data_IF_641631089628
#
_entry.id   IF_641631089628
#
_cell.length_a   1.000
_cell.length_b   1.000
_cell.length_c   1.000
_cell.angle_alpha   90.00
_cell.angle_beta   90.00
_cell.angle_gamma   90.00
#
_symmetry.space_group_name_H-M   'P 1'
#
loop_
_entity.id
_entity.type
_entity.pdbx_description
1 polymer ?
#
# COMPACT_ATOMS: atom_id res chain seq x y z
N UNK A 1 -40.35 -20.83 8.60
CA UNK A 1 -39.62 -19.56 9.02
C UNK A 1 -38.30 -19.92 9.90
N UNK A 2 -37.24 -19.80 9.27
CA UNK A 2 -35.91 -19.77 9.52
C UNK A 2 -34.89 -18.70 9.96
N UNK A 3 -34.85 -18.38 11.06
CA UNK A 3 -34.59 -17.09 11.36
C UNK A 3 -32.79 -17.74 11.29
N UNK A 4 -32.00 -16.52 9.72
CA UNK A 4 -31.00 -16.13 9.90
C UNK A 4 -30.04 -16.00 10.97
N UNK A 5 -29.28 -17.09 11.86
CA UNK A 5 -28.20 -16.60 12.69
C UNK A 5 -27.02 -16.05 12.07
N UNK A 6 -27.10 -15.58 10.42
CA UNK A 6 -25.47 -15.67 9.57
C UNK A 6 -24.63 -13.99 10.08
N UNK A 7 -25.30 -13.17 10.83
CA UNK A 7 -24.42 -12.04 11.41
C UNK A 7 -23.17 -13.06 12.21
N UNK A 8 -23.53 -13.83 13.23
CA UNK A 8 -22.22 -14.48 14.15
C UNK A 8 -20.97 -15.06 13.51
N UNK A 9 -21.68 -15.90 12.43
CA UNK A 9 -20.74 -16.97 11.51
C UNK A 9 -20.16 -15.98 10.61
N UNK A 10 -20.11 -14.70 10.18
CA UNK A 10 -19.44 -13.69 9.25
C UNK A 10 -17.69 -13.29 9.92
N UNK A 11 -18.56 -12.63 11.34
CA UNK A 11 -17.59 -11.96 11.96
C UNK A 11 -16.42 -13.40 12.36
N UNK A 12 -17.17 -14.42 12.77
CA UNK A 12 -16.12 -15.50 13.00
C UNK A 12 -15.41 -16.01 11.89
N UNK A 13 -15.57 -16.16 10.72
CA UNK A 13 -14.86 -16.47 9.57
C UNK A 13 -14.03 -15.23 9.13
N UNK A 14 -14.16 -14.16 9.56
CA UNK A 14 -13.43 -12.86 9.26
C UNK A 14 -12.02 -13.35 9.96
N UNK A 15 -12.14 -13.74 10.91
CA UNK A 15 -11.34 -13.94 12.49
C UNK A 15 -10.50 -15.35 12.14
N UNK A 16 -10.99 -15.82 11.56
CA UNK A 16 -10.52 -17.62 11.74
C UNK A 16 -9.88 -17.78 10.34
N UNK A 17 -9.95 -16.54 8.97
CA UNK A 17 -9.46 -16.31 8.28
C UNK A 17 -8.28 -15.17 8.19
N UNK A 18 -7.98 -14.73 9.43
CA UNK A 18 -6.69 -13.89 9.75
C UNK A 18 -6.28 -15.05 10.44
N UNK A 19 -6.68 -15.93 11.18
CA UNK A 19 -5.67 -16.48 12.61
C UNK A 19 -5.00 -17.34 11.36
N UNK A 20 -5.84 -17.93 10.39
CA UNK A 20 -5.32 -19.29 9.66
C UNK A 20 -4.08 -18.45 8.69
N UNK A 21 -4.42 -17.51 8.04
CA UNK A 21 -3.34 -16.34 7.25
C UNK A 21 -2.08 -16.43 8.32
N UNK A 22 -2.44 -15.69 9.45
CA UNK A 22 -1.21 -15.65 10.72
C UNK A 22 -0.35 -16.95 10.61
N UNK A 23 -1.28 -17.88 11.14
CA UNK A 23 -0.78 -19.21 11.57
C UNK A 23 0.22 -20.11 10.12
N UNK A 24 -0.10 -19.52 9.01
CA UNK A 24 0.28 -19.83 7.63
C UNK A 24 1.48 -19.17 7.79
N UNK A 25 1.71 -17.65 7.78
CA UNK A 25 2.65 -16.65 7.63
C UNK A 25 3.64 -16.45 8.78
N UNK A 26 3.49 -17.23 10.32
CA UNK A 26 4.38 -17.21 11.43
C UNK A 26 5.60 -18.31 10.98
N UNK A 27 5.43 -19.27 9.68
CA UNK A 27 6.58 -20.15 9.54
C UNK A 27 7.41 -19.48 8.68
N UNK A 28 8.61 -18.70 9.48
CA UNK A 28 9.47 -18.03 8.74
C UNK A 28 10.03 -18.46 7.70
N UNK A 29 10.52 -19.74 7.26
CA UNK A 29 11.37 -20.42 6.02
C UNK A 29 10.39 -20.55 4.82
N UNK A 30 9.14 -20.50 4.84
CA UNK A 30 8.03 -20.70 3.75
C UNK A 30 7.98 -19.28 3.50
N UNK A 31 7.79 -18.60 4.58
CA UNK A 31 7.93 -16.88 4.20
C UNK A 31 9.28 -16.18 3.60
N UNK A 32 10.11 -16.66 3.86
CA UNK A 32 11.50 -16.21 3.17
C UNK A 32 11.76 -16.94 1.98
N UNK A 33 11.12 -17.89 1.33
CA UNK A 33 10.84 -18.73 -0.14
C UNK A 33 10.02 -18.01 -0.60
N UNK A 34 8.86 -17.68 -0.38
CA UNK A 34 7.82 -16.58 -0.77
C UNK A 34 8.37 -15.38 -1.28
N UNK A 35 8.90 -14.81 -0.23
CA UNK A 35 9.42 -13.31 -0.34
C UNK A 35 10.47 -13.14 -1.66
N UNK A 36 11.39 -14.00 -1.59
CA UNK A 36 12.58 -14.46 -2.58
C UNK A 36 12.53 -14.50 -3.49
N UNK A 37 11.26 -15.40 -3.95
CA UNK A 37 10.80 -15.62 -5.23
C UNK A 37 9.80 -14.77 -5.97
N UNK A 38 9.05 -13.68 -5.38
CA UNK A 38 8.40 -12.88 -6.06
C UNK A 38 9.45 -10.91 -5.84
N UNK A 39 10.50 -11.43 -5.19
CA UNK A 39 10.92 -10.26 -4.96
C UNK A 39 11.99 -10.37 -6.30
N UNK A 40 12.52 -11.37 -7.07
CA UNK A 40 12.79 -11.66 -8.53
C UNK A 40 11.85 -11.31 -9.20
N UNK A 41 10.51 -11.76 -9.06
CA UNK A 41 9.18 -11.61 -10.17
C UNK A 41 9.42 -9.73 -9.97
N UNK A 42 9.17 -9.48 -9.07
CA UNK A 42 9.27 -7.67 -8.84
C UNK A 42 10.05 -6.87 -9.50
N UNK A 43 10.98 -7.20 -9.23
CA UNK A 43 12.48 -7.04 -9.49
C UNK A 43 12.45 -6.43 -11.50
N UNK A 44 12.24 -8.10 -11.37
CA UNK A 44 12.42 -8.29 -13.39
C UNK A 44 11.17 -7.57 -13.94
N UNK A 45 10.01 -7.34 -13.52
CA UNK A 45 9.08 -7.03 -14.25
C UNK A 45 8.97 -5.30 -13.98
N UNK A 46 9.11 -4.57 -12.71
CA UNK A 46 9.99 -3.11 -12.51
C UNK A 46 10.96 -2.97 -13.71
N UNK A 47 12.08 -3.80 -13.56
CA UNK A 47 12.88 -3.24 -14.76
C UNK A 47 12.71 -3.15 -16.55
N UNK A 48 11.75 -4.24 -16.94
CA UNK A 48 11.05 -4.37 -18.24
C UNK A 48 10.00 -2.84 -17.96
N UNK A 49 9.30 -3.07 -16.97
CA UNK A 49 8.60 -1.41 -17.44
C UNK A 49 8.87 -0.40 -17.18
N UNK A 50 10.58 0.08 -16.55
CA UNK A 50 11.14 1.09 -16.24
C UNK A 50 12.28 1.00 -18.07
N UNK A 51 12.27 0.00 -18.71
CA UNK A 51 12.87 0.36 -19.78
C UNK A 51 11.47 0.64 -21.13
N UNK A 52 10.30 0.29 -20.82
CA UNK A 52 9.44 0.57 -21.68
C UNK A 52 8.81 2.13 -21.56
N UNK A 53 9.00 3.11 -20.06
CA UNK A 53 8.31 4.12 -19.76
C UNK A 53 9.68 5.02 -20.17
N UNK A 54 10.38 4.96 -19.18
CA UNK A 54 11.57 5.93 -18.69
C UNK A 54 12.87 5.54 -20.16
N UNK A 55 13.72 7.02 -20.53
CA UNK A 55 14.57 6.96 -21.45
C UNK A 55 15.86 6.38 -20.23
N UNK A 56 16.80 5.89 -21.17
CA UNK A 56 17.90 5.71 -20.16
C UNK A 56 18.65 6.45 -19.29
N UNK A 57 18.59 7.69 -19.97
CA UNK A 57 19.30 8.54 -19.38
C UNK A 57 18.28 9.40 -18.28
N UNK A 58 17.44 9.42 -17.82
CA UNK A 58 16.49 10.08 -16.84
C UNK A 58 16.19 9.16 -15.68
N UNK A 59 16.57 8.03 -15.94
CA UNK A 59 16.64 6.84 -14.30
C UNK A 59 17.32 7.36 -13.00
N UNK A 60 16.41 8.87 -12.09
CA UNK A 60 17.66 9.05 -11.33
C UNK A 60 17.83 8.45 -10.01
N UNK A 61 17.48 7.65 -9.57
CA UNK A 61 16.83 6.51 -8.94
C UNK A 61 18.04 4.86 -8.45
N UNK A 62 19.58 5.73 -7.89
CA UNK A 62 19.94 4.57 -7.41
C UNK A 62 19.63 4.38 -6.18
N UNK A 63 17.90 3.62 -6.09
CA UNK A 63 17.62 2.58 -5.08
C UNK A 63 18.42 0.99 -5.68
N UNK A 64 18.54 0.64 -4.98
CA UNK A 64 19.00 -1.17 -5.31
C UNK A 64 17.80 -1.40 -5.71
N UNK A 65 16.87 -1.35 -6.64
CA UNK A 65 15.14 -2.24 -7.01
C UNK A 65 14.87 -3.42 -5.98
N UNK A 66 16.01 -4.32 -5.79
CA UNK A 66 15.98 -5.86 -4.83
C UNK A 66 15.52 -4.95 -3.28
N UNK A 67 16.16 -4.08 -2.35
CA UNK A 67 16.07 -3.48 -1.74
C UNK A 67 14.38 -3.30 -1.17
N UNK A 68 14.18 -2.06 -2.08
CA UNK A 68 12.58 -1.52 -2.76
C UNK A 68 11.39 -2.81 -2.41
N UNK A 69 12.12 -3.54 -3.40
CA UNK A 69 10.91 -5.01 -4.16
C UNK A 69 10.66 -5.45 -2.50
N UNK A 70 12.20 -6.01 -1.43
CA UNK A 70 11.76 -6.54 -0.17
C UNK A 70 11.03 -6.18 0.54
N UNK A 71 10.92 -4.72 1.13
CA UNK A 71 10.63 -3.69 1.98
C UNK A 71 9.17 -3.67 1.50
N UNK A 72 8.84 -3.31 -0.36
CA UNK A 72 6.97 -3.65 -0.30
C UNK A 72 6.52 -4.36 -0.26
N UNK A 73 7.14 -5.99 -0.24
CA UNK A 73 6.81 -7.64 -0.02
C UNK A 73 6.38 -7.35 1.84
N UNK A 74 7.10 -7.19 2.54
CA UNK A 74 7.17 -7.19 3.80
C UNK A 74 6.18 -6.32 4.15
N UNK A 75 6.02 -5.04 3.63
CA UNK A 75 5.21 -4.24 4.12
C UNK A 75 3.85 -4.60 3.54
N UNK A 76 3.55 -5.59 2.20
CA UNK A 76 2.48 -6.31 1.97
C UNK A 76 1.61 -7.18 2.48
N UNK A 77 2.25 -7.92 2.95
CA UNK A 77 2.56 -9.04 3.86
C UNK A 77 1.84 -8.64 5.12
N UNK A 78 2.54 -7.81 5.54
CA UNK A 78 2.15 -6.79 6.86
C UNK A 78 0.36 -6.63 6.78
N UNK A 79 0.27 -6.03 5.85
CA UNK A 79 -1.15 -5.54 5.44
C UNK A 79 -2.09 -6.32 5.47
N UNK A 80 -1.63 -7.44 5.23
CA UNK A 80 -2.79 -8.31 4.40
C UNK A 80 -3.24 -9.38 6.09
N UNK A 81 -2.13 -8.97 6.98
CA UNK A 81 -2.52 -9.93 8.30
C UNK A 81 -3.17 -8.45 9.69
N UNK A 82 -3.75 -7.39 8.42
CA UNK A 82 -4.10 -5.94 9.47
C UNK A 82 -5.22 -6.59 9.61
N UNK A 83 -6.10 -6.20 10.89
CA UNK A 83 -7.27 -5.72 10.02
C UNK A 83 -8.34 -4.71 9.58
N UNK A 84 -7.02 -4.02 9.26
CA UNK A 84 -7.61 -2.87 8.90
C UNK A 84 -7.82 -2.81 7.36
N UNK A 85 -8.56 -1.76 6.45
CA UNK A 85 -8.62 -1.77 4.98
C UNK A 85 -7.23 -0.11 4.61
N UNK A 86 -7.08 -0.61 3.69
CA UNK A 86 -5.77 0.20 3.33
C UNK A 86 -5.96 0.78 1.83
N UNK A 87 -5.93 2.27 1.75
CA UNK A 87 -5.82 2.93 0.59
C UNK A 87 -4.29 3.58 0.03
N UNK A 88 -4.23 3.17 -1.36
CA UNK A 88 -3.03 4.06 -2.07
C UNK A 88 -3.87 5.74 -2.76
N UNK A 89 -2.79 6.49 -2.30
CA UNK A 89 -2.90 7.90 -1.98
C UNK A 89 -1.87 8.27 -2.86
N UNK A 90 -2.08 8.85 -4.16
CA UNK A 90 -1.32 9.59 -4.77
C UNK A 90 -0.93 10.82 -5.05
N UNK A 91 0.06 11.64 -5.15
CA UNK A 91 0.52 12.69 -5.14
C UNK A 91 0.17 13.27 -6.70
N UNK A 92 -0.62 14.49 -6.84
CA UNK A 92 -0.51 15.03 -7.97
C UNK A 92 0.55 15.71 -8.33
N UNK A 93 1.17 16.08 -9.59
CA UNK A 93 2.38 16.92 -9.80
C UNK A 93 1.25 18.35 -9.87
N UNK A 94 1.79 19.43 -9.03
CA UNK A 94 1.44 20.84 -8.64
C UNK A 94 1.11 20.95 -7.19
N UNK A 95 0.83 19.67 -6.09
CA UNK A 95 0.38 19.85 -5.29
C UNK A 95 0.97 20.37 -4.35
N UNK A 96 0.78 21.49 -3.79
CA UNK A 96 1.35 21.70 -2.53
C UNK A 96 2.09 20.63 -1.62
N UNK A 97 3.67 20.80 -1.56
CA UNK A 97 4.15 19.66 -0.09
C UNK A 97 3.43 19.91 1.06
N UNK A 98 2.96 18.98 1.88
CA UNK A 98 2.47 18.86 3.17
C UNK A 98 2.94 17.85 4.11
N UNK A 99 4.17 17.88 4.95
CA UNK A 99 4.83 17.20 5.64
C UNK A 99 4.20 16.28 6.74
N UNK A 100 2.88 16.33 6.98
CA UNK A 100 2.16 15.74 7.87
C UNK A 100 1.87 14.17 6.81
N UNK A 101 2.03 13.99 5.40
CA UNK A 101 1.56 12.61 5.12
C UNK A 101 2.81 12.39 3.80
N UNK A 102 3.65 13.78 3.60
CA UNK A 102 4.67 13.55 1.98
C UNK A 102 6.25 13.68 3.08
N UNK A 103 6.93 13.18 2.81
CA UNK A 103 8.62 12.82 2.52
C UNK A 103 8.62 13.79 1.22
N UNK A 104 9.97 14.13 1.35
CA UNK A 104 10.66 15.29 0.15
C UNK A 104 11.85 14.81 -0.02
N UNK A 105 11.96 14.48 -1.66
CA UNK A 105 13.23 14.19 -2.13
C UNK A 105 13.42 15.57 -3.16
N UNK A 106 14.93 15.70 -3.50
CA UNK A 106 15.86 16.33 -4.62
C UNK A 106 15.76 15.38 -5.45
N UNK A 107 16.34 15.94 -6.64
CA UNK A 107 17.14 15.32 -7.98
C UNK A 107 17.90 14.31 -7.34
N UNK A 108 18.69 14.51 -6.56
CA UNK A 108 19.75 13.71 -5.86
C UNK A 108 19.38 12.31 -4.99
N UNK A 109 17.66 12.21 -4.89
CA UNK A 109 17.56 11.82 -3.88
C UNK A 109 17.68 11.67 -2.85
N UNK A 110 17.94 12.98 -2.36
CA UNK A 110 18.33 13.15 -1.15
C UNK A 110 17.37 13.68 -0.40
N UNK A 111 16.52 13.30 1.19
CA UNK A 111 15.65 13.57 1.65
C UNK A 111 15.94 15.12 1.68
N UNK A 112 14.52 16.18 1.93
CA UNK A 112 14.92 17.81 2.00
C UNK A 112 14.17 17.38 3.16
N UNK A 113 14.73 18.85 4.19
CA UNK A 113 14.47 19.20 5.20
C UNK A 113 12.53 19.82 5.01
N UNK A 114 11.80 19.50 5.80
CA UNK A 114 10.31 19.52 5.96
C UNK A 114 10.37 21.75 5.55
N UNK A 115 11.13 22.31 6.36
CA UNK A 115 10.77 23.43 6.47
C UNK A 115 11.32 24.18 5.28
N UNK A 116 12.17 23.60 4.42
CA UNK A 116 12.78 24.02 2.89
C UNK A 116 11.67 23.37 1.34
N UNK A 117 11.03 21.97 2.09
CA UNK A 117 9.78 22.17 1.07
C UNK A 117 8.37 22.38 1.24
N UNK A 118 8.40 23.53 2.32
CA UNK A 118 7.16 23.69 2.83
C UNK A 118 5.82 24.43 1.90
N UNK A 119 6.90 25.41 0.90
CA UNK A 119 6.55 26.14 -0.13
C UNK A 119 6.66 25.81 -1.38
N UNK A 120 7.03 24.21 -1.77
CA UNK A 120 7.04 23.81 -3.00
C UNK A 120 5.94 22.93 -3.11
N UNK A 121 6.09 23.15 -4.60
CA UNK A 121 4.99 22.11 -5.42
C UNK A 121 5.79 20.56 -5.57
N UNK A 122 5.06 20.06 -5.81
CA UNK A 122 5.34 18.56 -6.14
C UNK A 122 5.33 18.37 -7.60
N UNK A 123 6.73 17.96 -8.17
CA UNK A 123 6.92 17.63 -9.40
C UNK A 123 7.04 16.35 -9.74
N UNK A 124 6.86 15.51 -8.85
CA UNK A 124 6.63 13.99 -9.06
C UNK A 124 6.30 13.29 -7.69
N UNK A 125 5.19 12.17 -7.99
CA UNK A 125 4.99 10.93 -6.69
C UNK A 125 5.84 9.88 -7.37
N UNK A 126 6.83 9.75 -6.48
CA UNK A 126 7.96 8.57 -6.29
C UNK A 126 7.17 7.35 -5.56
N UNK A 127 6.95 7.57 -4.90
CA UNK A 127 5.71 6.68 -3.87
C UNK A 127 4.70 7.17 -3.74
N UNK A 128 3.33 6.50 -3.49
CA UNK A 128 2.26 6.73 -3.33
C UNK A 128 2.19 6.71 -1.69
N UNK A 129 1.61 7.65 -1.12
CA UNK A 129 1.20 7.13 0.64
C UNK A 129 -0.08 5.63 0.90
N UNK A 130 0.22 5.63 2.15
CA UNK A 130 -0.82 4.85 1.98
C UNK A 130 -1.53 4.63 3.17
N UNK A 131 -3.09 4.83 3.39
CA UNK A 131 -3.71 5.37 4.35
C UNK A 131 -4.59 4.01 5.07
N UNK A 132 -4.48 3.87 6.53
CA UNK A 132 -5.28 2.57 7.01
C UNK A 132 -6.92 3.27 7.21
N UNK A 133 -7.88 2.67 7.19
CA UNK A 133 -9.44 2.83 7.06
C UNK A 133 -9.96 1.77 7.80
N UNK A 134 -11.16 2.23 8.77
CA UNK A 134 -11.19 0.86 9.08
C UNK A 134 -12.46 -0.10 7.89
N UNK A 135 -12.26 -0.68 8.00
CA UNK A 135 -13.27 -1.62 7.19
C UNK A 135 -14.88 -1.79 7.58
N UNK A 136 -15.03 -2.29 6.25
CA UNK A 136 -16.53 -1.31 6.41
C UNK A 136 -17.31 -2.56 6.22
N UNK A 137 -18.64 -2.34 7.29
CA UNK A 137 -19.57 -3.87 7.75
C UNK A 137 -19.78 -4.49 6.43
N UNK A 138 -19.93 -5.77 6.99
CA UNK A 138 -20.42 -6.46 5.82
C UNK A 138 -22.15 -6.39 5.49
N UNK A 139 -22.78 -6.16 4.38
CA UNK A 139 -24.06 -6.51 4.41
C UNK A 139 -24.65 -7.50 5.10
N UNK A 140 -25.85 -8.00 5.10
CA UNK A 140 -26.92 -8.93 6.28
C UNK A 140 -26.91 -9.81 4.97
N UNK A 141 -26.71 -9.51 4.04
CA UNK A 141 -26.88 -10.58 3.09
C UNK A 141 -24.98 -11.26 2.41
N UNK A 142 -24.16 -10.85 3.08
CA UNK A 142 -22.78 -11.03 2.62
C UNK A 142 -22.71 -12.04 2.21
N UNK A 143 -21.73 -12.69 1.05
CA UNK A 143 -21.11 -14.44 1.22
C UNK A 143 -20.09 -14.16 1.93
N UNK A 144 -19.75 -15.70 2.18
CA UNK A 144 -18.54 -16.09 2.37
C UNK A 144 -17.25 -15.41 1.95
N UNK A 145 -17.63 -15.88 0.36
CA UNK A 145 -16.86 -15.39 -0.82
C UNK A 145 -16.41 -14.06 -1.18
N UNK A 146 -17.62 -12.84 -0.39
CA UNK A 146 -17.48 -11.62 -0.46
C UNK A 146 -16.22 -11.21 0.63
N UNK A 147 -16.52 -12.02 2.06
CA UNK A 147 -15.63 -12.08 3.06
C UNK A 147 -14.47 -11.96 3.12
N UNK A 148 -14.15 -13.13 1.94
CA UNK A 148 -12.43 -13.32 1.56
C UNK A 148 -11.58 -12.34 0.52
N UNK A 149 -12.54 -11.92 -0.57
CA UNK A 149 -12.33 -11.18 -1.45
C UNK A 149 -12.22 -9.38 -1.00
N UNK A 150 -13.33 -8.64 -0.22
CA UNK A 150 -13.47 -7.59 -0.09
C UNK A 150 -12.25 -6.93 0.78
N UNK A 151 -12.04 -7.65 1.42
CA UNK A 151 -10.62 -7.41 2.78
C UNK A 151 -9.21 -6.59 2.32
N UNK A 152 -9.21 -6.68 0.65
CA UNK A 152 -7.50 -7.09 0.00
C UNK A 152 -7.91 -5.69 -0.52
N UNK A 153 -8.95 -5.01 -0.94
CA UNK A 153 -8.26 -3.60 -2.16
C UNK A 153 -8.01 -2.81 -1.21
N UNK A 154 -6.59 -2.53 -2.15
CA UNK A 154 -5.29 -1.00 -2.19
C UNK A 154 -5.82 -0.10 -2.64
N UNK A 155 -6.69 -0.39 -3.97
CA UNK A 155 -6.97 1.16 -4.70
C UNK A 155 -7.97 1.11 -4.66
N UNK A 156 -8.97 2.40 -4.35
CA UNK A 156 -10.19 2.99 -4.26
C UNK A 156 -11.06 2.60 -5.65
N UNK A 157 -12.16 1.83 -5.43
CA UNK A 157 -13.32 2.47 -6.79
C UNK A 157 -13.75 3.91 -7.55
N UNK A 158 -13.65 3.47 -8.34
CA UNK A 158 -13.87 5.60 -9.07
C UNK A 158 -14.47 6.27 -8.64
N UNK A 159 -15.41 5.50 -7.37
CA UNK A 159 -16.41 6.30 -6.80
C UNK A 159 -16.63 6.93 -5.30
N UNK A 160 -15.36 6.56 -4.58
CA UNK A 160 -15.03 6.94 -3.13
C UNK A 160 -14.27 8.21 -2.96
N UNK A 161 -15.17 9.23 -3.09
CA UNK A 161 -14.32 10.36 -2.59
C UNK A 161 -14.57 10.29 -1.17
N UNK A 162 -13.84 9.76 -0.07
CA UNK A 162 -13.55 9.38 0.90
C UNK A 162 -12.54 10.79 1.57
N UNK A 163 -12.81 12.03 2.36
CA UNK A 163 -11.94 12.56 2.89
C UNK A 163 -10.49 12.70 3.13
N UNK A 164 -9.38 13.21 2.58
CA UNK A 164 -7.90 12.80 3.04
C UNK A 164 -7.57 13.30 4.24
N UNK A 165 -7.48 11.97 5.16
CA UNK A 165 -6.99 11.96 6.35
C UNK A 165 -5.76 12.14 7.17
N UNK A 166 -4.61 13.19 6.80
CA UNK A 166 -3.28 12.58 7.46
C UNK A 166 -3.28 11.63 8.51
N UNK A 167 -3.53 11.82 9.43
CA UNK A 167 -3.58 11.08 10.94
C UNK A 167 -4.07 9.50 10.75
N UNK A 168 -4.46 9.56 9.21
CA UNK A 168 -4.85 7.76 8.74
C UNK A 168 -3.61 7.26 7.89
N UNK A 169 -2.39 7.89 7.77
CA UNK A 169 -1.47 7.49 7.10
C UNK A 169 -0.27 6.93 7.92
N UNK A 170 -0.68 5.48 7.17
CA UNK A 170 0.72 4.44 7.88
C UNK A 170 2.19 4.68 6.81
N UNK A 171 1.63 5.16 6.08
CA UNK A 171 3.03 5.09 4.75
C UNK A 171 2.88 6.85 4.22
N UNK A 172 4.19 7.35 4.50
CA UNK A 172 3.84 9.03 4.38
C UNK A 172 4.19 8.67 2.41
N UNK A 173 3.87 9.70 1.52
CA UNK A 173 3.94 9.37 0.14
C UNK A 173 5.90 9.90 0.09
N UNK A 174 6.64 9.24 -0.95
CA UNK A 174 7.79 9.80 -1.26
C UNK A 174 7.43 10.73 -2.54
N UNK A 175 7.86 12.25 -2.41
CA UNK A 175 7.62 12.95 -3.55
C UNK A 175 8.59 14.01 -4.14
N UNK A 176 9.20 14.25 -5.38
CA UNK A 176 9.98 15.20 -5.58
C UNK A 176 9.30 16.85 -5.50
N UNK A 177 10.22 17.20 -5.26
CA UNK A 177 9.56 18.48 -5.23
C UNK A 177 11.32 19.69 -5.57
N UNK A 178 10.86 20.12 -6.53
CA UNK A 178 12.12 21.17 -6.84
C UNK A 178 12.30 22.52 -6.96
#
# INVERSE_FOLDING_TARGET
>A
MVTNEFGGGIKQVARVDKVVAQSLFDRADEQARTIESRKRELVKNSSEFTKLICRPHDTPFSMTLEKTATESLKLKLSLMLSPKDYRIRYCQPGTRYDPTWMKSRNDKNQQVADHKAADKKITLCLFPALLAQDTQPFADDARIEDVLVKNRKFFPASDEPKPFNPKQCVAKAVVLVL
#
